data_IF_735840338515
#
_entry.id   IF_735840338515
#
_cell.length_a   1.000
_cell.length_b   1.000
_cell.length_c   1.000
_cell.angle_alpha   90.00
_cell.angle_beta   90.00
_cell.angle_gamma   90.00
#
_symmetry.space_group_name_H-M   'P 1'
#
loop_
_entity.id
_entity.type
_entity.pdbx_description
1 polymer ?
#
# COMPACT_ATOMS: atom_id res chain seq x y z
N UNK A 1 -22.58 17.37 -6.57
CA UNK A 1 -22.23 16.09 -7.37
C UNK A 1 -21.29 15.26 -6.24
N UNK A 2 -21.81 14.50 -5.52
CA UNK A 2 -20.96 13.34 -4.65
C UNK A 2 -19.78 12.39 -4.78
N UNK A 3 -18.69 12.63 -4.72
CA UNK A 3 -17.29 12.42 -5.21
C UNK A 3 -16.96 10.86 -4.32
N UNK A 4 -16.76 10.21 -5.10
CA UNK A 4 -16.23 8.64 -4.61
C UNK A 4 -15.60 8.97 -3.76
N UNK A 5 -15.26 8.42 -1.86
CA UNK A 5 -14.21 8.15 -1.58
C UNK A 5 -13.41 7.92 -1.45
N UNK A 6 -12.06 8.55 -1.06
CA UNK A 6 -10.46 8.42 -1.53
C UNK A 6 -10.35 6.50 -0.68
N UNK A 7 -9.37 5.90 -1.07
CA UNK A 7 -9.31 4.35 -0.57
C UNK A 7 -8.60 4.83 1.00
N UNK A 8 -7.89 5.57 0.85
CA UNK A 8 -7.05 6.01 2.33
C UNK A 8 -8.28 6.61 3.33
N UNK A 9 -9.52 6.84 3.07
CA UNK A 9 -10.16 7.60 4.08
C UNK A 9 -11.21 6.13 4.25
N UNK A 10 -11.36 4.66 4.04
CA UNK A 10 -11.76 3.89 3.98
C UNK A 10 -11.30 2.79 4.59
N UNK A 11 -10.40 2.28 4.14
CA UNK A 11 -9.61 1.31 4.09
C UNK A 11 -7.49 1.60 3.52
N UNK A 12 -7.16 0.91 4.56
CA UNK A 12 -5.23 1.09 4.28
C UNK A 12 -5.17 -0.26 4.97
N UNK A 13 -4.72 -0.92 4.29
CA UNK A 13 -3.52 -2.22 4.71
C UNK A 13 -2.00 -2.13 5.61
N UNK A 14 -2.62 -1.75 6.84
CA UNK A 14 -1.27 -1.18 7.93
C UNK A 14 -0.48 -2.59 7.79
N UNK A 15 -1.07 -3.70 8.65
CA UNK A 15 -0.65 -4.75 8.98
C UNK A 15 0.47 -5.23 7.53
N UNK A 16 0.19 -5.43 6.66
CA UNK A 16 1.34 -5.32 5.42
C UNK A 16 2.15 -4.43 5.20
N UNK A 17 1.81 -3.33 5.41
CA UNK A 17 2.45 -2.07 4.67
C UNK A 17 3.60 -1.62 5.96
N UNK A 18 3.22 -2.44 7.50
CA UNK A 18 4.02 -2.41 8.59
C UNK A 18 5.19 -3.71 8.05
N UNK A 19 4.61 -5.06 7.84
CA UNK A 19 5.61 -6.00 7.24
C UNK A 19 6.55 -5.62 6.30
N UNK A 20 5.96 -4.97 4.83
CA UNK A 20 7.00 -4.46 4.21
C UNK A 20 7.99 -3.39 4.60
N UNK A 21 7.98 -2.64 5.49
CA UNK A 21 8.26 -1.74 6.22
C UNK A 21 9.50 -2.21 6.80
N UNK A 22 9.25 -3.21 7.81
CA UNK A 22 10.51 -3.83 8.76
C UNK A 22 11.52 -4.39 7.33
N UNK A 23 10.42 -5.44 6.51
CA UNK A 23 11.83 -5.62 5.62
C UNK A 23 12.52 -5.03 5.30
N UNK A 24 11.97 -3.76 4.36
CA UNK A 24 12.66 -2.85 3.61
C UNK A 24 14.22 -2.36 4.24
N UNK A 25 13.52 -1.90 5.90
CA UNK A 25 14.45 -1.94 7.25
C UNK A 25 16.02 -2.73 7.07
N UNK A 26 15.49 -4.34 6.75
CA UNK A 26 16.70 -5.27 7.03
C UNK A 26 17.25 -5.43 5.99
N UNK A 27 17.26 -4.91 4.86
CA UNK A 27 17.99 -5.63 3.64
C UNK A 27 19.23 -4.94 3.73
N UNK A 28 19.59 -3.87 4.42
CA UNK A 28 20.63 -2.64 4.06
C UNK A 28 21.39 -3.05 5.91
N UNK A 29 21.47 -4.10 6.20
CA UNK A 29 22.45 -4.89 7.52
C UNK A 29 23.97 -4.44 7.37
N UNK A 30 24.51 -3.78 7.94
CA UNK A 30 25.98 -3.46 7.92
C UNK A 30 26.33 -2.69 7.24
N UNK A 31 25.72 -2.00 6.69
CA UNK A 31 25.84 -0.58 5.63
C UNK A 31 25.86 0.33 6.39
N UNK A 32 26.85 1.49 5.92
CA UNK A 32 27.12 2.74 6.80
C UNK A 32 26.22 3.78 7.09
N UNK A 33 25.33 3.61 5.68
CA UNK A 33 23.75 4.18 5.99
C UNK A 33 22.93 4.28 6.58
N UNK A 34 23.18 2.43 7.72
CA UNK A 34 22.42 2.60 8.51
C UNK A 34 23.18 2.59 9.84
N UNK A 35 24.01 3.11 10.01
CA UNK A 35 24.60 3.65 11.47
C UNK A 35 23.60 5.06 11.92
N UNK A 36 23.40 5.65 11.03
CA UNK A 36 23.03 6.67 11.22
C UNK A 36 21.43 7.06 10.26
N UNK A 37 20.68 6.87 11.01
CA UNK A 37 19.30 7.40 9.98
C UNK A 37 19.36 9.10 9.97
N UNK A 38 19.60 9.57 8.96
CA UNK A 38 19.78 11.17 8.77
C UNK A 38 19.10 11.45 7.84
N UNK A 39 17.98 12.56 7.70
CA UNK A 39 17.12 12.21 8.87
C UNK A 39 16.21 12.01 8.84
N UNK A 40 14.98 10.86 9.63
CA UNK A 40 13.75 10.52 9.63
C UNK A 40 13.31 10.14 8.26
N UNK A 41 14.05 8.95 7.24
CA UNK A 41 13.74 8.12 6.40
C UNK A 41 12.58 7.57 6.44
N UNK A 42 11.13 7.82 5.55
CA UNK A 42 9.87 7.12 6.03
C UNK A 42 10.05 6.13 5.24
N UNK A 43 9.82 4.73 5.91
CA UNK A 43 9.85 3.54 4.60
C UNK A 43 9.28 3.20 3.31
N UNK A 44 9.67 3.47 2.18
CA UNK A 44 9.32 3.19 1.19
C UNK A 44 7.52 2.69 0.67
N UNK A 45 7.18 1.54 1.27
CA UNK A 45 6.32 0.79 1.49
C UNK A 45 4.81 1.98 1.52
N UNK A 46 5.25 2.44 2.86
CA UNK A 46 4.15 2.99 3.17
C UNK A 46 4.10 4.25 2.36
N UNK A 47 5.44 5.08 2.26
CA UNK A 47 4.91 6.08 1.05
C UNK A 47 4.27 5.89 -0.09
N UNK A 48 4.99 4.87 -0.60
CA UNK A 48 3.71 4.30 -1.93
C UNK A 48 2.42 3.86 -1.96
N UNK A 49 2.44 2.98 -0.61
CA UNK A 49 0.51 2.92 -0.01
C UNK A 49 -0.30 4.05 0.19
N UNK A 50 0.26 5.54 0.85
CA UNK A 50 -0.35 6.54 0.68
C UNK A 50 -0.24 7.25 -0.15
N UNK A 51 0.16 7.41 -1.12
CA UNK A 51 0.46 8.08 -2.27
C UNK A 51 -0.97 7.25 -2.98
N UNK A 52 -0.59 6.21 -3.67
CA UNK A 52 -1.73 5.36 -3.78
C UNK A 52 -2.59 5.08 -3.28
N UNK A 53 -3.01 5.17 -2.25
CA UNK A 53 -4.29 5.18 -1.28
C UNK A 53 -4.97 6.19 -1.80
N UNK A 54 -4.28 7.86 -1.25
CA UNK A 54 -5.06 8.76 -1.75
C UNK A 54 -5.19 9.23 -3.28
N UNK A 55 -4.86 8.79 -4.36
CA UNK A 55 -5.30 9.07 -5.80
C UNK A 55 -6.53 8.35 -6.04
N UNK A 56 -6.38 7.00 -5.67
CA UNK A 56 -7.60 6.27 -6.11
C UNK A 56 -8.77 6.20 -4.98
N UNK A 57 -9.97 5.93 -5.92
CA UNK A 57 -11.27 5.95 -5.29
C UNK A 57 -11.67 4.73 -4.92
N UNK A 58 -12.17 4.30 -3.43
CA UNK A 58 -12.83 3.45 -3.00
C UNK A 58 -13.55 2.45 -4.57
N UNK A 59 -12.97 1.41 -4.53
CA UNK A 59 -13.80 0.34 -5.58
C UNK A 59 -15.07 -0.14 -5.21
N UNK A 60 -15.87 -0.19 -3.57
CA UNK A 60 -16.67 -0.31 -2.79
C UNK A 60 -17.62 0.59 -2.75
N UNK A 61 -17.35 1.91 -3.19
CA UNK A 61 -18.16 3.10 -3.29
C UNK A 61 -19.00 2.97 -4.42
N UNK A 62 -20.28 3.38 -4.58
CA UNK A 62 -21.55 3.25 -5.14
C UNK A 62 -21.28 4.42 -6.24
N UNK A 63 -20.30 4.95 -5.96
CA UNK A 63 -19.86 6.76 -7.03
C UNK A 63 -18.63 6.14 -7.70
N UNK A 64 -18.21 4.93 -7.82
CA UNK A 64 -16.86 4.42 -8.38
C UNK A 64 -16.80 4.18 -9.78
N UNK A 65 -16.18 4.70 -10.31
CA UNK A 65 -16.15 4.82 -12.10
C UNK A 65 -15.59 3.20 -12.31
N UNK A 66 -16.51 3.18 -13.04
CA UNK A 66 -17.15 1.37 -13.44
C UNK A 66 -15.52 0.68 -14.06
N UNK A 67 -14.80 1.64 -15.26
CA UNK A 67 -13.38 0.72 -15.47
C UNK A 67 -12.37 0.72 -14.81
N UNK A 68 -12.33 1.59 -13.56
CA UNK A 68 -11.83 1.27 -12.09
C UNK A 68 -12.06 -0.05 -11.72
N UNK A 69 -13.46 -0.77 -11.52
CA UNK A 69 -14.27 -0.96 -11.05
C UNK A 69 -13.15 -2.85 -12.04
N UNK A 70 -13.28 -2.74 -13.02
CA UNK A 70 -13.08 -3.31 -14.16
C UNK A 70 -12.06 -4.04 -14.51
N UNK A 71 -10.81 -2.60 -14.16
CA UNK A 71 -9.75 -3.14 -14.31
C UNK A 71 -9.12 -4.16 -12.88
N UNK A 72 -9.58 -3.49 -11.41
CA UNK A 72 -9.18 -4.22 -10.55
C UNK A 72 -9.38 -5.50 -10.36
N UNK A 73 -10.68 -5.65 -10.88
CA UNK A 73 -10.85 -7.25 -11.22
C UNK A 73 -9.90 -8.17 -12.49
N UNK A 74 -9.84 -7.57 -13.29
CA UNK A 74 -9.10 -8.14 -14.22
C UNK A 74 -7.09 -8.22 -13.89
N UNK A 75 -6.95 -7.44 -12.77
CA UNK A 75 -5.44 -7.43 -11.81
C UNK A 75 -5.57 -8.50 -11.16
N UNK A 76 -6.41 -8.16 -10.30
CA UNK A 76 -6.67 -9.07 -9.06
C UNK A 76 -7.09 -10.75 -9.45
N UNK A 77 -8.27 -10.83 -10.70
CA UNK A 77 -8.18 -12.60 -11.10
C UNK A 77 -7.48 -13.16 -11.50
N UNK A 78 -6.36 -12.33 -11.64
CA UNK A 78 -5.09 -13.79 -12.17
C UNK A 78 -3.92 -13.77 -11.31
N UNK A 79 -4.18 -13.35 -10.19
CA UNK A 79 -3.36 -13.93 -8.95
C UNK A 79 -3.39 -14.44 -7.69
N UNK A 80 -2.96 -15.56 -7.75
CA UNK A 80 -3.05 -16.38 -6.93
C UNK A 80 -1.89 -16.54 -5.69
N UNK A 81 -0.89 -15.65 -6.02
CA UNK A 81 0.45 -15.27 -4.42
C UNK A 81 0.15 -14.50 -3.63
N UNK A 82 -1.09 -13.79 -3.85
CA UNK A 82 -1.27 -13.26 -2.56
C UNK A 82 -1.50 -13.54 -1.34
N UNK A 83 -0.67 -14.79 -0.60
CA UNK A 83 -0.41 -15.34 0.82
C UNK A 83 -0.47 -14.08 1.95
N UNK A 84 -1.17 -13.73 2.64
CA UNK A 84 -0.84 -12.59 3.93
C UNK A 84 0.20 -13.10 4.56
N UNK A 85 1.17 -12.21 5.09
CA UNK A 85 2.13 -12.39 6.13
C UNK A 85 1.63 -13.42 7.26
N UNK A 86 1.90 -14.90 7.03
CA UNK A 86 1.19 -15.44 8.11
C UNK A 86 2.16 -15.53 9.91
N UNK A 87 3.03 -14.76 9.95
CA UNK A 87 3.82 -14.60 11.03
C UNK A 87 4.58 -13.05 11.35
N UNK A 88 3.45 -12.38 10.66
CA UNK A 88 3.42 -10.70 11.47
C UNK A 88 1.87 -10.66 12.30
#
# INVERSE_FOLDING_TARGET
MTKAKKLIEVAMPIKEISAESVRDKSIRHGHISTLHLWWARRPLPVCRAVIFASLVPDPLDEQCPQAFKDAIQELLGNDPLYAPYPDI
#
